data_IF_690513963819
#
_entry.id   IF_690513963819
#
_cell.length_a   1.000
_cell.length_b   1.000
_cell.length_c   1.000
_cell.angle_alpha   90.00
_cell.angle_beta   90.00
_cell.angle_gamma   90.00
#
_symmetry.space_group_name_H-M   'P 1'
#
loop_
_entity.id
_entity.type
_entity.pdbx_description
1 polymer ?
#
# COMPACT_ATOMS: atom_id res chain seq x y z
N UNK A 1 43.13 -17.52 27.19
CA UNK A 1 41.93 -16.93 27.10
C UNK A 1 41.72 -17.25 25.73
N UNK A 2 39.90 -17.48 26.11
CA UNK A 2 39.18 -17.76 25.17
C UNK A 2 38.32 -16.41 25.27
N UNK A 3 38.50 -16.11 23.48
CA UNK A 3 37.51 -15.20 23.24
C UNK A 3 36.04 -15.73 22.76
N UNK A 4 35.59 -15.30 23.58
CA UNK A 4 33.89 -15.74 23.19
C UNK A 4 33.74 -14.60 22.53
N UNK A 5 33.01 -14.51 21.46
CA UNK A 5 32.64 -14.45 20.13
C UNK A 5 30.64 -13.90 20.47
N UNK A 6 30.58 -12.93 21.15
CA UNK A 6 29.44 -12.39 21.06
C UNK A 6 28.69 -12.42 19.85
N UNK A 7 27.80 -13.52 19.36
CA UNK A 7 26.67 -12.95 18.28
C UNK A 7 26.02 -12.42 18.57
N UNK A 8 26.01 -11.49 17.29
CA UNK A 8 24.45 -10.32 17.58
C UNK A 8 23.66 -10.76 17.29
N UNK A 9 22.56 -11.10 18.48
CA UNK A 9 21.49 -11.24 18.59
C UNK A 9 20.31 -10.29 17.51
N UNK A 10 20.13 -10.90 16.24
CA UNK A 10 19.33 -10.78 15.63
C UNK A 10 17.94 -10.21 16.08
N UNK A 11 17.75 -8.66 16.26
CA UNK A 11 16.31 -8.76 16.72
C UNK A 11 15.34 -9.06 16.25
N UNK A 12 14.52 -9.59 16.46
CA UNK A 12 13.29 -10.32 16.17
C UNK A 12 12.58 -9.09 15.43
N UNK A 13 12.40 -9.68 14.38
CA UNK A 13 12.02 -8.21 13.20
C UNK A 13 10.31 -8.41 13.69
N UNK A 14 10.24 -7.09 13.92
CA UNK A 14 8.64 -6.48 14.13
C UNK A 14 7.84 -6.57 12.83
N UNK A 15 7.42 -7.64 12.78
CA UNK A 15 6.48 -7.93 11.53
C UNK A 15 4.99 -6.76 11.87
N UNK A 16 5.26 -6.52 10.30
CA UNK A 16 3.91 -5.14 10.21
C UNK A 16 3.03 -5.91 9.55
N UNK A 17 1.75 -6.02 9.46
CA UNK A 17 0.75 -6.63 8.80
C UNK A 17 0.44 -5.95 7.64
N UNK A 18 0.51 -6.33 6.68
CA UNK A 18 -0.26 -6.08 5.37
C UNK A 18 -1.47 -6.93 4.43
N UNK A 19 -2.31 -6.17 4.03
CA UNK A 19 -3.16 -6.85 3.35
C UNK A 19 -3.39 -6.16 1.84
N UNK A 20 -4.10 -6.87 1.25
CA UNK A 20 -4.80 -6.67 -0.47
C UNK A 20 -6.18 -5.99 -0.28
N UNK A 21 -6.44 -5.14 -1.42
CA UNK A 21 -7.98 -5.07 -0.82
C UNK A 21 -8.85 -5.98 -1.33
N UNK A 22 -8.76 -7.12 -2.26
CA UNK A 22 -10.10 -7.84 -2.32
C UNK A 22 -9.39 -9.26 -1.40
N UNK A 23 -8.92 -9.07 -0.71
CA UNK A 23 -8.59 -10.03 -0.24
C UNK A 23 -9.42 -10.29 1.47
N UNK A 24 -9.75 -11.29 1.27
CA UNK A 24 -10.47 -11.77 2.95
C UNK A 24 -9.53 -12.54 3.77
N UNK A 25 -9.25 -12.12 4.91
CA UNK A 25 -8.47 -12.17 5.86
C UNK A 25 -8.72 -11.46 7.18
N UNK A 26 -7.72 -12.46 8.38
CA UNK A 26 -7.63 -11.80 9.31
C UNK A 26 -6.13 -12.20 9.97
N UNK A 27 -5.17 -11.42 11.08
CA UNK A 27 -4.67 -11.50 11.70
C UNK A 27 -4.93 -12.47 13.42
N UNK A 28 -4.00 -12.66 13.74
CA UNK A 28 -4.06 -13.42 15.11
C UNK A 28 -2.41 -13.03 15.69
N UNK A 29 -2.66 -12.24 16.76
CA UNK A 29 -1.38 -12.33 17.29
C UNK A 29 -1.52 -13.10 18.71
N UNK A 30 -0.87 -13.97 19.24
CA UNK A 30 -0.82 -14.97 20.17
C UNK A 30 0.65 -15.55 20.60
N UNK A 31 0.48 -15.87 21.76
CA UNK A 31 1.70 -16.78 22.32
C UNK A 31 2.02 -17.83 22.20
N UNK A 32 0.90 -18.91 21.53
CA UNK A 32 0.97 -19.94 20.78
C UNK A 32 1.77 -20.35 19.41
N UNK A 33 2.26 -21.42 19.50
CA UNK A 33 3.35 -21.61 18.45
C UNK A 33 2.16 -22.18 17.65
N UNK A 34 0.62 -22.46 17.96
CA UNK A 34 -0.15 -23.10 16.46
C UNK A 34 -1.40 -22.33 16.86
N UNK A 35 -1.94 -21.69 15.08
CA UNK A 35 -2.97 -21.45 15.67
C UNK A 35 -4.04 -22.09 14.73
N UNK A 36 -5.03 -22.24 14.46
CA UNK A 36 -6.40 -22.18 13.51
C UNK A 36 -7.38 -21.05 13.11
N UNK A 37 -8.45 -21.13 12.80
CA UNK A 37 -9.90 -20.61 12.68
C UNK A 37 -10.52 -21.55 12.22
N UNK A 38 -11.85 -21.35 12.42
CA UNK A 38 -13.02 -22.04 12.26
C UNK A 38 -13.91 -20.56 12.07
N UNK A 39 -14.50 -20.70 11.01
CA UNK A 39 -15.15 -19.44 9.90
C UNK A 39 -16.41 -19.71 9.85
N UNK A 40 -17.50 -19.24 9.66
CA UNK A 40 -18.65 -19.39 8.87
C UNK A 40 -19.42 -17.93 8.30
N UNK A 41 -20.72 -18.20 7.93
CA UNK A 41 -21.77 -17.00 7.72
C UNK A 41 -23.25 -17.66 7.91
N UNK A 42 -24.02 -16.76 7.58
CA UNK A 42 -25.19 -17.03 7.30
C UNK A 42 -26.12 -17.97 6.68
N UNK A 43 -25.40 -18.24 5.50
CA UNK A 43 -25.44 -19.27 4.44
C UNK A 43 -24.46 -20.87 4.43
N UNK A 44 -23.72 -20.54 5.43
CA UNK A 44 -22.71 -21.69 5.13
C UNK A 44 -22.23 -21.89 6.77
N UNK A 45 -22.63 -22.93 7.54
CA UNK A 45 -21.93 -22.88 8.95
C UNK A 45 -20.19 -23.51 8.94
N UNK A 46 -20.03 -23.66 7.72
CA UNK A 46 -18.63 -24.15 7.74
C UNK A 46 -17.64 -22.65 6.57
N UNK A 47 -16.96 -22.38 6.65
CA UNK A 47 -16.64 -22.02 5.50
C UNK A 47 -14.69 -22.19 5.28
N UNK A 48 -14.40 -22.54 6.09
CA UNK A 48 -12.93 -23.38 6.58
C UNK A 48 -12.73 -24.53 5.75
N UNK A 49 -11.62 -24.83 5.03
CA UNK A 49 -11.87 -26.48 4.16
C UNK A 49 -11.69 -27.60 5.32
N UNK A 50 -10.66 -27.63 6.35
CA UNK A 50 -10.92 -28.30 7.41
C UNK A 50 -12.00 -28.54 8.15
N UNK A 51 -12.34 -29.83 8.60
CA UNK A 51 -13.52 -29.77 10.05
C UNK A 51 -12.86 -29.11 11.20
N UNK A 52 -14.09 -29.00 12.36
CA UNK A 52 -13.50 -28.78 13.83
C UNK A 52 -11.70 -28.77 13.73
N UNK A 53 -10.81 -28.85 14.47
CA UNK A 53 -11.28 -26.85 14.56
C UNK A 53 -10.43 -26.06 13.83
N UNK A 54 -10.57 -26.06 12.45
CA UNK A 54 -10.82 -25.01 11.50
C UNK A 54 -9.58 -25.49 10.85
N UNK A 55 -8.84 -24.09 9.73
CA UNK A 55 -8.02 -24.63 9.07
C UNK A 55 -6.89 -23.61 9.91
N UNK A 56 -5.50 -24.22 9.62
CA UNK A 56 -4.16 -23.69 9.71
C UNK A 56 -4.19 -22.68 10.00
N UNK A 57 -3.79 -21.57 10.55
CA UNK A 57 -3.37 -20.23 10.09
C UNK A 57 -1.70 -20.59 9.84
N UNK A 58 -1.78 -19.12 8.72
CA UNK A 58 -0.10 -19.00 8.59
C UNK A 58 0.59 -18.79 9.60
N UNK A 59 1.85 -18.67 10.17
CA UNK A 59 2.95 -17.66 10.85
C UNK A 59 3.78 -16.98 10.00
N UNK A 60 3.17 -15.63 10.29
CA UNK A 60 3.85 -15.08 9.26
C UNK A 60 5.01 -13.90 10.28
N UNK A 61 5.39 -13.58 10.93
CA UNK A 61 6.28 -13.13 11.90
C UNK A 61 6.03 -13.22 13.51
N UNK A 62 6.96 -12.08 14.04
CA UNK A 62 6.58 -12.39 15.65
C UNK A 62 6.61 -10.27 15.89
N UNK A 63 6.05 -10.11 17.18
CA UNK A 63 5.97 -8.82 18.00
C UNK A 63 7.15 -8.37 18.14
N UNK A 64 7.60 -7.34 18.28
CA UNK A 64 8.57 -6.96 18.95
C UNK A 64 8.40 -7.45 20.67
N UNK A 65 7.26 -8.01 20.70
CA UNK A 65 7.40 -8.47 22.53
C UNK A 65 7.62 -9.87 22.38
N UNK A 66 7.37 -10.53 21.29
CA UNK A 66 8.29 -11.85 20.88
C UNK A 66 6.59 -12.97 20.67
N UNK A 67 5.64 -12.56 20.61
CA UNK A 67 4.31 -12.97 20.23
C UNK A 67 4.27 -13.27 18.51
N UNK A 68 3.66 -14.46 18.41
CA UNK A 68 4.05 -14.99 16.91
C UNK A 68 2.26 -13.82 16.80
N UNK A 69 2.71 -13.87 15.11
CA UNK A 69 1.65 -13.10 14.48
C UNK A 69 1.23 -14.15 13.16
N UNK A 70 -0.04 -15.06 13.56
CA UNK A 70 -0.12 -15.62 12.18
C UNK A 70 -1.94 -15.04 11.03
N UNK A 71 -2.05 -15.54 10.13
CA UNK A 71 -2.70 -15.04 9.11
C UNK A 71 -3.48 -16.28 8.56
N UNK A 72 -4.62 -15.90 8.36
CA UNK A 72 -5.63 -16.70 7.73
C UNK A 72 -6.26 -15.96 6.81
N UNK A 73 -6.38 -16.49 5.20
CA UNK A 73 -6.75 -16.24 4.18
C UNK A 73 -8.17 -16.85 3.72
N UNK A 74 -9.38 -16.16 3.46
CA UNK A 74 -10.10 -17.07 2.41
C UNK A 74 -9.99 -16.68 1.44
N UNK A 75 -10.47 -18.09 0.39
CA UNK A 75 -10.17 -18.20 -1.01
C UNK A 75 -11.46 -18.78 -1.79
N UNK A 76 -12.28 -18.82 -0.29
CA UNK A 76 -13.76 -19.93 -0.89
C UNK A 76 -14.73 -18.67 -2.11
N UNK A 77 -15.46 -19.22 -2.37
CA UNK A 77 -16.45 -18.64 -3.21
C UNK A 77 -17.60 -18.47 -2.88
N UNK A 78 -18.25 -18.84 -1.36
CA UNK A 78 -19.29 -18.95 -0.56
C UNK A 78 -19.78 -17.24 0.43
N UNK A 79 -18.90 -16.37 -0.19
CA UNK A 79 -18.72 -15.21 0.49
C UNK A 79 -17.92 -15.03 1.86
N UNK A 80 -17.83 -14.11 2.19
CA UNK A 80 -16.93 -13.50 3.22
C UNK A 80 -17.67 -14.16 4.68
N UNK A 81 -16.99 -14.58 5.74
CA UNK A 81 -17.19 -14.64 7.36
C UNK A 81 -18.25 -13.49 7.52
N UNK A 82 -19.13 -13.98 8.44
CA UNK A 82 -19.47 -13.33 9.39
C UNK A 82 -19.14 -13.55 10.89
N UNK A 83 -18.55 -14.49 10.99
CA UNK A 83 -17.80 -14.89 12.42
C UNK A 83 -16.83 -16.01 12.52
N UNK A 84 -16.13 -16.06 13.64
CA UNK A 84 -15.07 -16.93 13.54
C UNK A 84 -14.86 -17.39 14.95
N UNK A 85 -13.65 -18.58 15.06
CA UNK A 85 -13.36 -19.11 16.30
C UNK A 85 -12.01 -19.16 16.00
N UNK A 86 -10.92 -18.84 16.90
CA UNK A 86 -9.44 -18.94 16.78
C UNK A 86 -9.48 -20.28 17.99
N UNK A 87 -8.59 -21.14 17.61
CA UNK A 87 -8.17 -22.00 18.54
C UNK A 87 -6.80 -21.98 18.61
N UNK A 88 -6.15 -22.93 19.28
CA UNK A 88 -4.89 -23.56 19.71
C UNK A 88 -4.82 -25.39 20.12
N UNK A 89 -3.66 -25.64 20.46
CA UNK A 89 -3.29 -27.10 21.20
C UNK A 89 -4.57 -28.21 20.74
N UNK A 90 -4.62 -28.14 20.01
CA UNK A 90 -5.89 -29.59 19.69
C UNK A 90 -7.65 -29.17 19.93
N UNK A 91 -7.65 -27.68 19.47
CA UNK A 91 -8.88 -27.22 19.39
C UNK A 91 -9.45 -26.52 20.50
N UNK A 92 -8.65 -26.04 21.63
CA UNK A 92 -8.92 -25.32 22.74
C UNK A 92 -9.05 -23.54 21.71
N UNK A 93 -10.26 -23.25 22.30
CA UNK A 93 -10.81 -21.90 21.94
C UNK A 93 -9.83 -20.64 22.49
N UNK A 94 -9.76 -20.29 22.27
CA UNK A 94 -8.83 -18.67 22.37
C UNK A 94 -10.31 -17.71 22.92
N UNK A 95 -10.27 -16.98 23.87
CA UNK A 95 -11.40 -15.48 24.62
C UNK A 95 -12.71 -16.58 24.96
N UNK A 96 -12.80 -17.62 24.79
CA UNK A 96 -14.70 -17.89 24.67
C UNK A 96 -15.21 -18.45 23.65
N UNK A 97 -14.55 -18.40 22.51
CA UNK A 97 -15.43 -18.70 21.40
C UNK A 97 -15.25 -17.83 20.57
N UNK A 98 -16.37 -16.84 19.98
CA UNK A 98 -17.33 -16.81 18.39
C UNK A 98 -17.00 -15.36 18.72
N UNK A 99 -16.29 -15.13 17.60
CA UNK A 99 -15.78 -13.43 17.58
C UNK A 99 -16.64 -12.67 16.44
N UNK A 100 -16.85 -11.83 15.83
CA UNK A 100 -17.37 -11.11 14.99
C UNK A 100 -16.42 -11.23 13.94
N UNK A 101 -16.27 -11.86 12.81
CA UNK A 101 -15.13 -11.05 11.72
C UNK A 101 -15.37 -9.90 11.31
N UNK A 102 -14.56 -9.36 11.04
CA UNK A 102 -14.03 -8.04 10.41
C UNK A 102 -12.85 -8.52 9.34
N UNK A 103 -13.19 -7.43 7.94
CA UNK A 103 -12.11 -8.27 7.17
C UNK A 103 -10.96 -7.08 7.80
N UNK A 104 -9.89 -7.96 7.44
CA UNK A 104 -8.63 -7.58 7.30
C UNK A 104 -8.24 -7.30 9.09
N UNK A 105 -9.59 -7.67 9.96
CA UNK A 105 -8.93 -7.48 11.29
C UNK A 105 -7.78 -8.35 12.15
N UNK A 106 -7.16 -7.34 12.74
CA UNK A 106 -6.46 -8.15 13.77
C UNK A 106 -6.69 -8.17 15.31
N UNK A 107 -6.37 -9.59 15.68
CA UNK A 107 -6.72 -10.21 17.05
C UNK A 107 -5.77 -9.58 17.65
N UNK A 108 -5.82 -10.06 19.24
CA UNK A 108 -5.10 -10.14 20.26
C UNK A 108 -5.89 -11.08 20.80
N UNK A 109 -4.54 -12.14 21.14
CA UNK A 109 -5.21 -13.64 22.02
C UNK A 109 -7.03 -13.66 21.82
N UNK A 110 -7.31 -13.79 20.56
CA UNK A 110 -8.52 -14.14 20.13
C UNK A 110 -9.67 -12.77 20.04
N UNK A 111 -9.29 -11.43 20.73
CA UNK A 111 -9.90 -10.35 21.01
C UNK A 111 -9.77 -9.65 19.43
N UNK A 112 -11.07 -9.03 18.51
CA UNK A 112 -10.59 -7.41 18.04
C UNK A 112 -10.06 -6.78 18.54
N UNK A 113 -8.91 -5.78 18.15
CA UNK A 113 -8.39 -4.93 18.49
C UNK A 113 -8.08 -4.08 17.64
N UNK A 114 -7.95 -3.90 16.02
CA UNK A 114 -8.04 -2.90 14.97
C UNK A 114 -7.85 -3.63 13.52
N UNK A 115 -8.26 -3.36 12.43
CA UNK A 115 -8.23 -3.51 11.17
C UNK A 115 -6.88 -2.85 10.69
N UNK A 116 -6.28 -3.89 9.98
CA UNK A 116 -5.39 -3.26 9.02
C UNK A 116 -5.44 -2.69 7.68
N UNK A 117 -5.10 -1.33 8.18
CA UNK A 117 -5.70 -1.15 6.75
C UNK A 117 -4.73 -1.17 5.25
N UNK A 118 -5.62 -1.15 4.15
CA UNK A 118 -5.00 -1.99 2.82
C UNK A 118 -3.60 -0.99 2.80
N UNK A 119 -2.56 -1.40 2.87
CA UNK A 119 -1.52 -0.64 2.14
C UNK A 119 -2.19 -0.14 0.24
N UNK A 120 -1.72 1.43 0.99
CA UNK A 120 -2.33 2.33 -0.90
C UNK A 120 -1.11 1.52 -1.70
N UNK A 121 -2.09 1.23 -3.12
CA UNK A 121 -0.84 1.05 -4.33
C UNK A 121 0.38 2.14 -4.22
N UNK A 122 1.07 1.97 -4.86
CA UNK A 122 2.27 2.82 -5.13
C UNK A 122 2.83 2.97 -6.81
N UNK A 123 2.17 3.97 -6.91
CA UNK A 123 2.69 4.98 -8.31
C UNK A 123 3.93 5.34 -8.78
N UNK A 124 4.28 5.33 -9.64
CA UNK A 124 6.03 6.05 -9.88
C UNK A 124 5.50 7.41 -10.72
N UNK A 125 5.83 8.48 -9.93
CA UNK A 125 5.99 9.55 -10.25
C UNK A 125 7.12 10.55 -11.51
N UNK A 126 7.33 10.87 -12.56
CA UNK A 126 8.23 11.49 -13.30
C UNK A 126 8.29 13.29 -13.35
N UNK A 127 9.41 13.23 -13.69
CA UNK A 127 10.01 14.68 -13.64
C UNK A 127 10.85 14.87 -14.13
N UNK A 128 10.32 15.62 -15.65
CA UNK A 128 11.61 16.27 -16.64
C UNK A 128 12.33 17.38 -16.12
N UNK A 129 13.81 17.33 -15.69
CA UNK A 129 14.07 18.65 -14.87
C UNK A 129 15.11 19.31 -16.28
N UNK A 130 15.16 18.88 -17.19
CA UNK A 130 15.91 19.31 -18.22
C UNK A 130 15.72 20.96 -18.40
N UNK A 131 14.66 21.47 -18.53
CA UNK A 131 13.90 22.59 -18.54
C UNK A 131 14.31 23.40 -16.91
N UNK A 132 14.37 22.50 -16.05
CA UNK A 132 14.66 23.41 -14.63
C UNK A 132 15.57 23.53 -14.29
N UNK A 133 16.57 22.39 -14.95
CA UNK A 133 18.00 22.38 -14.26
C UNK A 133 18.08 22.71 -12.81
N UNK A 134 17.30 22.13 -11.39
CA UNK A 134 17.33 22.05 -10.36
C UNK A 134 18.68 20.94 -9.79
N UNK A 135 19.50 21.50 -8.88
CA UNK A 135 20.12 20.71 -8.77
C UNK A 135 19.65 19.73 -7.83
N UNK A 136 19.01 19.70 -6.87
CA UNK A 136 17.85 18.74 -6.15
C UNK A 136 17.15 18.99 -6.73
N UNK A 137 16.20 18.22 -6.49
CA UNK A 137 14.32 17.92 -6.99
C UNK A 137 13.76 17.23 -5.98
N UNK A 138 12.92 17.82 -5.89
CA UNK A 138 11.57 17.57 -4.57
C UNK A 138 10.24 17.63 -5.16
N UNK A 139 9.66 16.69 -4.75
CA UNK A 139 8.28 16.19 -5.13
C UNK A 139 7.12 16.62 -3.61
N UNK A 140 6.21 17.62 -3.47
CA UNK A 140 5.54 17.61 -2.43
C UNK A 140 4.08 17.54 -3.16
N UNK A 141 3.64 16.46 -2.59
CA UNK A 141 2.09 16.12 -2.92
C UNK A 141 1.16 16.31 -1.79
N UNK A 142 -0.33 16.73 -1.81
CA UNK A 142 -1.14 16.58 -0.92
C UNK A 142 -2.72 16.79 -1.80
N UNK A 143 -3.59 15.90 -0.58
CA UNK A 143 -4.97 15.87 -1.30
C UNK A 143 -5.62 17.07 -0.24
N UNK A 144 -6.52 17.95 -0.23
CA UNK A 144 -7.19 18.68 0.46
C UNK A 144 -5.88 18.99 1.45
N UNK A 145 -6.34 18.96 2.74
CA UNK A 145 -5.72 19.41 4.08
C UNK A 145 -4.27 18.03 4.25
N UNK A 146 -4.02 17.15 3.70
CA UNK A 146 -3.52 15.68 3.69
C UNK A 146 -2.55 15.63 2.98
N UNK A 147 -0.98 15.89 3.20
CA UNK A 147 0.18 15.60 2.64
C UNK A 147 0.65 14.01 2.64
N UNK A 148 1.29 13.55 1.68
CA UNK A 148 2.03 11.88 1.85
C UNK A 148 2.94 12.11 2.57
N UNK A 149 3.85 13.13 2.33
CA UNK A 149 5.28 13.84 3.33
C UNK A 149 5.07 15.24 3.61
N UNK A 150 5.60 15.68 4.86
CA UNK A 150 5.73 17.16 4.89
C UNK A 150 6.92 17.61 4.10
N UNK A 151 6.39 19.35 4.10
CA UNK A 151 7.52 19.88 2.89
C UNK A 151 8.72 19.47 3.57
N UNK A 152 9.76 19.69 2.53
CA UNK A 152 9.72 19.79 0.89
C UNK A 152 9.44 18.31 -0.03
N UNK A 153 8.46 17.70 0.69
CA UNK A 153 8.14 16.37 0.42
C UNK A 153 9.12 15.50 -0.10
N UNK A 154 8.88 14.69 -0.79
CA UNK A 154 9.90 13.69 -1.43
C UNK A 154 10.89 14.17 -2.35
N UNK A 155 12.59 13.57 -1.40
CA UNK A 155 13.36 13.96 -2.74
C UNK A 155 13.40 12.87 -3.89
N UNK A 156 13.08 13.03 -5.21
CA UNK A 156 13.73 12.25 -6.26
C UNK A 156 15.17 12.04 -6.61
N UNK A 157 14.88 11.14 -7.28
CA UNK A 157 16.27 10.17 -7.54
C UNK A 157 16.41 10.12 -9.31
N UNK A 158 17.52 11.01 -9.78
CA UNK A 158 17.85 10.80 -10.77
C UNK A 158 17.75 9.08 -11.77
N UNK A 159 17.03 8.44 -12.51
CA UNK A 159 16.74 7.55 -13.25
C UNK A 159 16.58 7.65 -15.02
N UNK A 160 18.28 6.70 -15.55
CA UNK A 160 18.30 6.52 -16.39
C UNK A 160 18.28 5.31 -17.26
N UNK A 161 17.27 4.17 -16.48
CA UNK A 161 17.06 2.99 -16.60
C UNK A 161 15.45 2.82 -17.26
N UNK A 162 14.64 3.72 -16.45
CA UNK A 162 13.31 3.40 -16.35
C UNK A 162 12.85 4.73 -17.90
N UNK A 163 12.45 3.56 -19.18
CA UNK A 163 11.47 4.56 -19.90
C UNK A 163 10.37 4.76 -19.47
N UNK A 164 9.83 6.02 -19.99
CA UNK A 164 8.48 6.48 -20.20
C UNK A 164 8.35 7.67 -21.04
N UNK A 165 7.01 7.27 -21.77
CA UNK A 165 6.83 7.69 -23.19
C UNK A 165 8.08 7.97 -24.15
N UNK A 166 8.89 6.66 -24.18
CA UNK A 166 9.74 6.52 -25.22
C UNK A 166 11.06 7.33 -24.53
N UNK A 167 11.21 7.97 -23.39
CA UNK A 167 12.42 8.71 -22.72
C UNK A 167 12.98 8.27 -21.84
N UNK A 168 14.27 8.18 -21.08
CA UNK A 168 14.79 7.98 -20.03
C UNK A 168 15.37 9.28 -19.74
N UNK A 169 15.78 9.24 -18.84
CA UNK A 169 16.31 10.54 -17.74
C UNK A 169 15.67 10.97 -17.19
N UNK A 170 14.40 10.38 -16.91
CA UNK A 170 13.69 11.11 -15.68
C UNK A 170 14.38 11.49 -13.66
N UNK A 171 13.77 12.39 -13.15
CA UNK A 171 13.47 12.36 -12.03
C UNK A 171 12.27 11.26 -11.51
N UNK A 172 12.36 10.47 -10.73
CA UNK A 172 11.70 9.60 -10.22
C UNK A 172 11.11 9.49 -8.81
N UNK A 173 10.23 9.34 -7.87
CA UNK A 173 10.09 8.77 -6.81
C UNK A 173 8.51 7.68 -6.95
N UNK A 174 8.50 7.04 -5.81
CA UNK A 174 7.47 6.79 -5.61
C UNK A 174 6.47 6.86 -4.77
N UNK A 175 5.15 6.87 -5.42
CA UNK A 175 4.24 7.67 -4.05
C UNK A 175 2.80 7.15 -3.58
N UNK A 176 2.26 6.89 -2.35
CA UNK A 176 0.72 6.09 -2.57
C UNK A 176 -0.29 6.51 -3.41
N UNK A 177 -0.64 5.93 -4.41
CA UNK A 177 -1.53 5.90 -5.05
C UNK A 177 -2.60 6.68 -4.49
N UNK A 178 -3.26 6.82 -3.00
CA UNK A 178 -4.50 7.59 -2.66
C UNK A 178 -3.94 9.12 -2.96
N UNK A 179 -3.00 9.41 -2.99
CA UNK A 179 -2.43 11.01 -3.23
C UNK A 179 -2.09 11.54 -4.91
N UNK A 180 -2.80 10.53 -6.45
CA UNK A 180 -2.42 10.38 -7.21
C UNK A 180 -3.45 11.86 -7.76
N UNK A 181 -4.44 11.52 -7.25
CA UNK A 181 -5.77 12.57 -7.60
C UNK A 181 -5.63 14.20 -6.84
N UNK A 182 -4.26 14.33 -5.99
CA UNK A 182 -3.54 15.58 -5.05
C UNK A 182 -3.40 16.53 -6.05
N UNK A 183 -2.41 17.31 -5.62
CA UNK A 183 -1.65 18.45 -6.37
C UNK A 183 -0.17 17.83 -6.08
N UNK A 184 0.62 18.39 -7.22
CA UNK A 184 2.20 18.40 -7.24
C UNK A 184 3.12 19.37 -7.38
N UNK A 185 3.79 19.41 -6.30
CA UNK A 185 4.62 20.78 -6.34
C UNK A 185 5.90 19.72 -6.31
N UNK A 186 6.76 20.62 -7.91
CA UNK A 186 8.24 20.80 -7.96
C UNK A 186 8.88 21.63 -7.20
N UNK A 187 9.50 21.12 -6.33
CA UNK A 187 11.08 22.17 -5.66
C UNK A 187 12.43 21.77 -5.71
N UNK A 188 13.31 22.90 -5.40
CA UNK A 188 14.88 22.42 -4.98
C UNK A 188 14.60 21.94 -3.68
N UNK A 189 13.76 22.36 -2.86
CA UNK A 189 14.00 21.69 -1.30
C UNK A 189 14.18 22.84 -0.08
N UNK A 190 14.70 24.03 -1.27
CA UNK A 190 15.46 25.26 -0.50
C UNK A 190 14.19 26.06 -0.80
N UNK A 191 14.89 27.19 0.43
CA UNK A 191 13.40 28.54 -0.15
C UNK A 191 12.43 28.97 -0.20
N UNK A 192 11.62 27.54 -0.08
CA UNK A 192 10.62 27.65 -0.30
C UNK A 192 9.93 28.12 -1.75
N UNK A 193 11.04 28.20 -2.81
CA UNK A 193 10.34 28.32 -3.86
C UNK A 193 9.98 26.68 -5.05
N UNK A 194 9.07 27.06 -5.09
CA UNK A 194 7.67 26.47 -5.96
C UNK A 194 8.09 26.71 -7.73
N UNK A 195 8.95 25.90 -8.58
CA UNK A 195 8.41 25.84 -9.95
C UNK A 195 6.73 25.70 -10.51
N UNK A 196 6.22 26.81 -10.98
CA UNK A 196 5.31 27.07 -11.41
C UNK A 196 5.32 26.36 -13.25
N UNK A 197 3.99 25.78 -13.99
CA UNK A 197 4.06 25.67 -14.68
C UNK A 197 4.85 24.38 -15.02
N UNK A 198 5.26 23.55 -14.31
CA UNK A 198 6.09 22.31 -14.51
C UNK A 198 5.25 20.89 -15.04
N UNK A 199 5.42 20.40 -15.73
CA UNK A 199 4.74 18.83 -16.01
C UNK A 199 5.07 17.99 -15.25
N UNK A 200 4.19 17.00 -14.42
CA UNK A 200 4.78 16.01 -13.48
C UNK A 200 3.87 14.46 -14.50
N UNK A 201 4.76 13.65 -14.72
CA UNK A 201 4.03 12.44 -14.72
C UNK A 201 3.79 11.43 -13.93
N UNK A 202 2.50 10.47 -14.29
CA UNK A 202 2.20 9.76 -13.24
C UNK A 202 1.62 8.49 -14.48
N UNK A 203 2.99 7.46 -13.82
CA UNK A 203 2.80 6.15 -14.05
C UNK A 203 2.99 4.85 -13.02
N UNK A 204 2.23 4.04 -13.55
CA UNK A 204 2.30 2.73 -12.91
C UNK A 204 3.43 2.17 -12.62
N UNK A 205 3.90 1.17 -11.80
CA UNK A 205 5.12 0.98 -10.75
C UNK A 205 5.72 -0.28 -12.16
N UNK A 206 6.68 0.07 -12.42
CA UNK A 206 7.64 -0.73 -13.51
C UNK A 206 6.79 -2.42 -13.88
N UNK A 207 6.12 -2.66 -13.08
CA UNK A 207 5.89 -3.97 -14.06
C UNK A 207 4.71 -4.40 -14.93
N UNK A 208 4.06 -2.57 -14.66
CA UNK A 208 2.98 -2.56 -15.98
C UNK A 208 2.67 -1.27 -17.08
N UNK A 209 3.94 -1.06 -16.95
CA UNK A 209 4.54 0.13 -18.19
C UNK A 209 4.27 -0.61 -19.98
N UNK A 210 4.55 -1.87 -20.02
CA UNK A 210 3.96 -2.39 -20.98
C UNK A 210 2.67 -1.93 -22.07
N UNK A 211 1.65 -1.33 -21.17
CA UNK A 211 0.16 -1.89 -21.62
C UNK A 211 -0.66 -0.36 -21.41
N UNK A 212 0.04 0.55 -20.79
CA UNK A 212 -0.25 2.24 -21.62
C UNK A 212 0.36 2.94 -22.91
N UNK A 213 -0.40 2.08 -23.81
CA UNK A 213 -0.41 2.89 -25.28
C UNK A 213 -1.85 4.00 -25.38
N UNK A 214 -0.99 4.93 -24.71
CA UNK A 214 -1.87 6.14 -25.07
C UNK A 214 -2.00 5.85 -26.55
N UNK A 215 -2.93 5.75 -27.26
CA UNK A 215 -3.44 5.95 -28.26
C UNK A 215 -3.10 7.48 -28.98
N UNK A 216 -1.90 7.91 -29.80
CA UNK A 216 -1.91 8.91 -30.23
C UNK A 216 -3.11 10.00 -31.26
N UNK A 217 -3.68 9.93 -30.79
CA UNK A 217 -4.95 11.20 -31.40
C UNK A 217 -4.40 12.14 -31.90
N UNK A 218 -3.88 11.98 -33.29
CA UNK A 218 -3.57 12.84 -34.18
C UNK A 218 -4.32 14.65 -34.07
N UNK A 219 -3.05 15.43 -33.69
CA UNK A 219 -3.86 16.67 -33.59
C UNK A 219 -4.47 17.44 -34.27
N UNK A 220 -5.40 18.07 -33.62
CA UNK A 220 -6.28 18.77 -34.31
C UNK A 220 -6.37 20.37 -33.10
N UNK A 221 -5.87 21.08 -33.40
CA UNK A 221 -5.82 22.70 -32.22
C UNK A 221 -6.84 22.42 -31.77
N UNK A 222 -7.24 22.09 -30.49
CA UNK A 222 -8.15 22.02 -29.75
C UNK A 222 -7.68 22.47 -28.34
N UNK A 223 -7.49 23.47 -27.66
CA UNK A 223 -7.18 23.80 -26.77
C UNK A 223 -8.13 23.63 -25.34
N UNK A 224 -7.95 22.56 -25.10
CA UNK A 224 -8.36 21.34 -23.93
C UNK A 224 -7.63 20.65 -22.97
N UNK A 225 -8.07 21.04 -21.93
CA UNK A 225 -8.21 20.75 -20.39
C UNK A 225 -8.52 19.43 -19.95
N UNK A 226 -7.40 18.62 -19.26
CA UNK A 226 -7.98 17.57 -19.14
C UNK A 226 -7.51 17.22 -17.49
N UNK A 227 -8.44 16.68 -16.63
CA UNK A 227 -7.79 16.09 -15.33
C UNK A 227 -6.81 14.84 -15.45
N UNK A 228 -6.37 14.40 -14.76
CA UNK A 228 -5.23 13.06 -14.71
C UNK A 228 -6.13 12.09 -14.28
N UNK A 229 -7.32 12.15 -15.03
CA UNK A 229 -8.48 10.82 -14.77
C UNK A 229 -8.89 10.55 -16.55
N UNK A 230 -8.53 11.20 -16.94
CA UNK A 230 -8.62 12.29 -18.86
C UNK A 230 -10.04 12.39 -19.46
N UNK A 231 -10.76 13.30 -18.23
CA UNK A 231 -11.69 13.72 -18.04
C UNK A 231 -11.65 15.15 -18.79
N UNK A 232 -12.14 15.49 -20.16
CA UNK A 232 -12.36 17.16 -20.29
C UNK A 232 -12.54 17.74 -19.14
N UNK A 233 -11.57 19.30 -18.68
CA UNK A 233 -12.45 20.59 -17.78
C UNK A 233 -12.17 21.73 -18.90
N UNK A 234 -12.45 22.24 -18.20
CA UNK A 234 -12.32 23.48 -18.40
C UNK A 234 -11.20 24.24 -18.03
N UNK A 235 -10.22 24.97 -18.39
CA UNK A 235 -9.11 25.53 -18.30
C UNK A 235 -8.87 25.74 -16.63
N UNK A 236 -8.04 25.73 -16.10
CA UNK A 236 -8.04 25.78 -14.54
C UNK A 236 -8.13 26.99 -13.91
N UNK A 237 -8.38 27.21 -12.82
CA UNK A 237 -8.04 28.63 -12.34
C UNK A 237 -6.66 28.73 -11.45
N UNK A 238 -7.04 27.47 -11.11
CA UNK A 238 -6.14 27.10 -9.67
C UNK A 238 -4.88 25.86 -9.60
N UNK A 239 -4.17 26.03 -8.96
CA UNK A 239 -2.41 25.11 -9.16
C UNK A 239 -3.19 23.37 -9.42
N UNK A 240 -2.92 22.78 -9.84
CA UNK A 240 -3.13 21.38 -9.71
C UNK A 240 -2.06 20.80 -10.93
N UNK A 241 -2.23 19.25 -11.15
CA UNK A 241 -1.85 18.34 -12.41
C UNK A 241 -3.05 18.45 -13.32
N UNK A 242 -2.68 18.97 -14.63
CA UNK A 242 -3.58 18.81 -15.65
C UNK A 242 -3.29 18.53 -17.00
N UNK A 243 -3.52 17.83 -18.05
CA UNK A 243 -3.25 17.58 -19.12
C UNK A 243 -3.38 18.89 -20.10
N UNK A 244 -2.74 19.14 -20.75
CA UNK A 244 -3.40 20.02 -21.76
C UNK A 244 -2.26 19.84 -22.98
#
# INVERSE_FOLDING_TARGET
>A
FGVFAVQPSMAANDYTPTVTEDEISVFLETSFDNAKVWAWNNDNPQLTEAGWPGDAMTLMGKTANGKNVFKWTYTGDKGAPTAIIFTHDGGKKLNGGDQEYVNHGYYVEGKYTKTIEVAAGKVMVFFDNTTANLEDVYCYIYNGTSAAQQWPGFKMSYDNNTSFNGKTGYYTIEVPENFITGSFVISNGKDGKTLEGQTVYVGETATAIENIKMEETQNTTNDAWYNITGMRISKPTQPGLYIH
#
